data_IF_653923685584
#
_entry.id   IF_653923685584
#
_cell.length_a   1.000
_cell.length_b   1.000
_cell.length_c   1.000
_cell.angle_alpha   90.00
_cell.angle_beta   90.00
_cell.angle_gamma   90.00
#
_symmetry.space_group_name_H-M   'P 1'
#
loop_
_entity.id
_entity.type
_entity.pdbx_description
1 polymer ?
#
# COMPACT_ATOMS: atom_id res chain seq x y z
N UNK A 1 28.48 11.89 44.67
CA UNK A 1 26.73 12.57 44.89
C UNK A 1 26.14 12.49 44.13
N UNK A 2 24.68 12.01 44.31
CA UNK A 2 23.81 11.98 43.48
C UNK A 2 23.48 12.06 42.40
N UNK A 3 23.03 10.82 41.73
CA UNK A 3 21.36 10.12 41.71
C UNK A 3 20.71 11.29 41.12
N UNK A 4 19.49 11.12 39.95
CA UNK A 4 18.48 10.90 39.64
C UNK A 4 18.21 10.96 38.50
N UNK A 5 17.90 9.37 37.74
CA UNK A 5 16.38 8.65 38.11
C UNK A 5 14.92 9.35 37.50
N UNK A 6 14.25 9.27 36.69
CA UNK A 6 13.20 8.73 36.36
C UNK A 6 12.72 7.71 35.90
N UNK A 7 11.59 6.85 36.05
CA UNK A 7 10.95 5.69 35.57
C UNK A 7 9.83 5.34 35.27
N UNK A 8 8.89 5.16 34.39
CA UNK A 8 7.38 4.70 34.80
C UNK A 8 7.15 3.77 33.62
N UNK A 9 7.08 2.58 33.33
CA UNK A 9 6.63 1.00 34.22
C UNK A 9 5.23 1.01 34.55
N UNK A 10 4.90 0.04 33.93
CA UNK A 10 3.64 -1.18 34.07
C UNK A 10 2.86 -1.82 33.35
N UNK A 11 3.15 -3.04 32.98
CA UNK A 11 2.76 -4.00 34.12
C UNK A 11 2.90 -5.26 33.01
N UNK A 12 3.69 -6.46 33.85
CA UNK A 12 3.43 -7.95 33.36
C UNK A 12 2.55 -8.25 34.30
N UNK A 13 1.62 -9.42 34.37
CA UNK A 13 1.04 -10.51 34.95
C UNK A 13 0.04 -11.57 34.31
N UNK A 14 0.96 -12.78 34.03
CA UNK A 14 0.85 -14.03 34.60
C UNK A 14 -0.17 -14.84 34.50
N UNK A 15 -0.43 -16.00 34.35
CA UNK A 15 -1.19 -17.10 34.88
C UNK A 15 -0.55 -18.56 33.75
N UNK A 16 -0.07 -19.32 34.22
CA UNK A 16 0.45 -20.45 34.31
C UNK A 16 -0.53 -21.74 34.34
N UNK A 17 -0.79 -22.71 33.58
CA UNK A 17 -1.50 -24.08 33.69
C UNK A 17 -1.43 -24.28 32.63
N UNK A 18 -0.39 -25.96 32.05
CA UNK A 18 -0.89 -27.16 31.66
C UNK A 18 -1.79 -27.70 30.77
N UNK A 19 -1.42 -28.38 29.46
CA UNK A 19 -2.52 -29.52 29.64
C UNK A 19 -2.04 -29.97 28.25
N UNK A 20 -1.65 -31.25 28.04
CA UNK A 20 -0.89 -31.67 26.72
C UNK A 20 -2.35 -32.27 26.13
N UNK A 21 -2.22 -32.34 24.83
CA UNK A 21 -2.19 -33.32 24.12
C UNK A 21 -2.54 -33.20 22.63
N UNK A 22 -0.96 -34.06 22.11
CA UNK A 22 -0.95 -33.75 20.60
C UNK A 22 -1.88 -33.70 19.32
N UNK A 23 -1.44 -33.33 18.12
CA UNK A 23 -1.59 -33.18 17.22
C UNK A 23 -0.57 -32.60 16.26
N UNK A 24 -0.34 -33.15 15.25
CA UNK A 24 0.36 -32.17 14.69
C UNK A 24 0.03 -31.84 13.37
N UNK A 25 0.08 -30.42 13.14
CA UNK A 25 0.37 -29.50 12.25
C UNK A 25 1.05 -27.54 12.59
N UNK A 26 1.51 -27.82 11.98
CA UNK A 26 2.49 -26.04 11.53
C UNK A 26 2.69 -24.98 13.01
N UNK A 27 3.75 -25.51 13.28
CA UNK A 27 4.48 -24.06 14.29
C UNK A 27 4.99 -23.67 13.17
N UNK A 28 4.56 -22.34 12.73
CA UNK A 28 5.93 -21.28 12.44
C UNK A 28 5.94 -20.59 13.77
N UNK A 29 7.66 -20.38 13.94
CA UNK A 29 7.81 -19.59 14.84
C UNK A 29 7.78 -18.28 14.89
N UNK A 30 7.03 -17.83 15.97
CA UNK A 30 7.57 -15.83 16.23
C UNK A 30 8.91 -15.62 16.11
N UNK A 31 9.64 -15.70 15.37
CA UNK A 31 10.93 -14.87 15.39
C UNK A 31 10.72 -13.86 13.77
N UNK A 32 10.97 -12.55 14.45
CA UNK A 32 11.32 -11.62 13.02
C UNK A 32 10.62 -11.60 11.88
N UNK A 33 9.11 -11.03 12.20
CA UNK A 33 8.67 -10.27 10.83
C UNK A 33 9.60 -9.15 11.21
N UNK A 34 10.59 -9.14 10.36
CA UNK A 34 10.60 -7.39 9.48
C UNK A 34 9.83 -7.84 8.93
N UNK A 35 9.80 -6.77 8.68
CA UNK A 35 8.21 -6.26 7.41
C UNK A 35 9.08 -7.22 5.81
N UNK A 36 8.99 -8.05 5.64
CA UNK A 36 9.27 -8.67 4.26
C UNK A 36 7.55 -8.49 3.87
N UNK A 37 7.81 -6.69 3.16
CA UNK A 37 6.09 -6.51 2.48
C UNK A 37 6.56 -7.49 1.32
N UNK A 38 5.10 -8.37 1.00
CA UNK A 38 5.37 -9.63 0.40
C UNK A 38 5.22 -8.51 -0.91
N UNK A 39 6.73 -9.06 -2.10
CA UNK A 39 6.60 -8.15 -3.53
C UNK A 39 5.38 -8.79 -3.93
N UNK A 40 3.87 -7.65 -4.36
CA UNK A 40 3.21 -8.25 -4.63
C UNK A 40 3.73 -8.06 -5.88
N UNK A 41 3.01 -9.39 -7.20
CA UNK A 41 3.63 -9.52 -8.36
C UNK A 41 3.55 -8.06 -9.51
N UNK A 42 4.42 -7.80 -10.33
CA UNK A 42 3.87 -6.50 -11.16
C UNK A 42 3.31 -7.80 -12.68
N UNK A 43 1.99 -7.70 -11.71
CA UNK A 43 1.04 -8.09 -13.23
C UNK A 43 -0.07 -7.42 -12.46
N UNK A 44 -0.72 -6.58 -13.82
CA UNK A 44 -1.84 -5.95 -14.18
C UNK A 44 -2.92 -6.24 -13.04
N UNK A 45 -3.29 -5.10 -12.27
CA UNK A 45 -4.83 -5.47 -11.24
C UNK A 45 -5.93 -4.88 -12.05
N UNK A 46 -6.66 -6.06 -12.53
CA UNK A 46 -7.92 -6.22 -13.15
C UNK A 46 -8.66 -5.18 -12.40
N UNK A 47 -9.04 -4.30 -12.71
CA UNK A 47 -10.20 -2.95 -12.38
C UNK A 47 -11.34 -4.07 -11.99
N UNK A 48 -11.86 -3.89 -10.17
CA UNK A 48 -12.84 -4.18 -10.11
C UNK A 48 -14.03 -3.97 -10.75
N UNK A 49 -15.12 -4.91 -11.60
CA UNK A 49 -16.59 -4.48 -11.67
C UNK A 49 -16.80 -4.08 -10.24
N UNK A 50 -17.78 -2.98 -10.54
CA UNK A 50 -18.37 -2.37 -8.92
C UNK A 50 -19.78 -3.60 -8.55
N UNK A 51 -19.65 -3.45 -7.61
CA UNK A 51 -19.96 -5.02 -6.96
C UNK A 51 -21.35 -4.50 -7.57
N UNK A 52 -21.69 -5.94 -7.66
CA UNK A 52 -23.25 -6.80 -7.63
C UNK A 52 -23.12 -7.24 -5.99
N UNK A 53 -23.97 -6.38 -5.33
CA UNK A 53 -24.70 -6.43 -4.10
C UNK A 53 -23.84 -7.08 -3.11
N UNK A 54 -22.68 -7.70 -2.62
CA UNK A 54 -22.35 -8.77 -1.74
C UNK A 54 -22.44 -7.97 -0.46
N UNK A 55 -23.04 -8.42 0.61
CA UNK A 55 -23.26 -7.06 2.07
C UNK A 55 -22.36 -8.34 2.71
N UNK A 56 -21.74 -7.33 3.19
CA UNK A 56 -20.59 -7.58 4.67
C UNK A 56 -21.47 -7.96 5.73
N UNK A 57 -21.52 -9.54 6.24
CA UNK A 57 -22.09 -10.20 7.08
C UNK A 57 -21.20 -10.26 8.53
N UNK A 58 -20.31 -10.57 8.37
CA UNK A 58 -19.34 -10.39 9.79
C UNK A 58 -17.80 -9.63 9.80
N UNK A 59 -16.96 -9.74 10.04
CA UNK A 59 -15.69 -9.31 10.55
C UNK A 59 -14.77 -9.94 11.34
N UNK A 60 -13.85 -10.56 11.17
CA UNK A 60 -12.26 -11.09 11.71
C UNK A 60 -11.56 -10.29 11.84
N UNK A 61 -10.65 -9.95 13.43
CA UNK A 61 -9.96 -9.29 13.60
C UNK A 61 -8.44 -9.98 13.22
N UNK A 62 -7.89 -8.93 12.85
CA UNK A 62 -6.13 -9.56 12.10
C UNK A 62 -5.34 -9.04 13.52
N UNK A 63 -3.79 -9.52 13.24
CA UNK A 63 -2.68 -9.14 14.00
C UNK A 63 -2.89 -7.94 14.17
N UNK A 64 -3.02 -6.80 13.01
CA UNK A 64 -2.53 -5.31 12.39
C UNK A 64 -4.36 -4.62 13.07
N UNK A 65 -4.00 -4.29 13.83
CA UNK A 65 -5.27 -3.35 14.59
C UNK A 65 -6.02 -1.84 13.33
N UNK A 66 -5.17 -1.76 12.20
CA UNK A 66 -5.85 -1.11 11.27
C UNK A 66 -6.84 -2.15 10.37
N UNK A 67 -6.48 -3.56 10.06
CA UNK A 67 -6.64 -4.36 9.03
C UNK A 67 -7.81 -5.40 9.82
N UNK A 68 -8.94 -5.41 9.23
CA UNK A 68 -10.13 -6.53 9.67
C UNK A 68 -10.36 -7.08 7.84
N UNK A 69 -10.61 -8.43 8.18
CA UNK A 69 -11.29 -9.20 7.02
C UNK A 69 -12.38 -8.95 6.89
N UNK A 70 -13.55 -8.99 6.32
CA UNK A 70 -14.65 -8.68 5.75
C UNK A 70 -15.38 -9.93 5.31
N UNK A 71 -16.39 -10.73 5.88
CA UNK A 71 -17.13 -11.76 5.25
C UNK A 71 -18.16 -11.36 4.44
N UNK A 72 -18.69 -11.67 2.85
CA UNK A 72 -19.61 -11.64 2.48
C UNK A 72 -20.16 -12.32 1.97
N UNK A 73 -21.48 -11.69 2.12
CA UNK A 73 -22.99 -12.64 1.97
C UNK A 73 -23.10 -13.73 0.81
N UNK A 74 -22.13 -14.00 -0.19
CA UNK A 74 -21.93 -14.30 -0.73
C UNK A 74 -21.00 -15.66 -0.61
N UNK A 75 -20.62 -15.87 0.10
CA UNK A 75 -19.17 -16.77 1.04
C UNK A 75 -18.17 -16.26 0.63
N UNK A 76 -17.71 -14.89 0.10
CA UNK A 76 -16.24 -14.56 -0.36
C UNK A 76 -16.08 -13.82 0.86
N UNK A 77 -14.90 -13.09 0.88
CA UNK A 77 -13.94 -12.25 1.45
C UNK A 77 -13.40 -10.59 1.29
N UNK A 78 -12.84 -10.15 2.10
CA UNK A 78 -12.25 -8.49 1.69
C UNK A 78 -11.34 -8.50 2.94
N UNK A 79 -10.40 -7.99 2.50
CA UNK A 79 -9.83 -6.87 3.44
C UNK A 79 -10.06 -5.39 3.81
N UNK A 80 -10.56 -4.93 4.82
CA UNK A 80 -11.34 -3.62 4.87
C UNK A 80 -10.13 -3.34 6.05
N UNK A 81 -9.57 -2.03 6.09
CA UNK A 81 -8.77 -0.69 6.40
C UNK A 81 -9.31 -0.11 7.34
N UNK A 82 -9.98 0.05 8.62
CA UNK A 82 -10.66 1.02 9.93
C UNK A 82 -10.25 2.10 9.64
N UNK A 83 -11.17 3.14 9.30
CA UNK A 83 -10.77 4.30 8.74
C UNK A 83 -10.42 4.98 9.88
N UNK A 84 -11.08 4.66 11.17
CA UNK A 84 -10.88 5.37 12.52
C UNK A 84 -9.31 5.59 12.54
N UNK A 85 -8.56 4.28 12.37
CA UNK A 85 -7.29 3.90 12.64
C UNK A 85 -6.31 4.27 11.53
N UNK A 86 -6.67 4.09 10.35
CA UNK A 86 -5.95 4.94 9.50
C UNK A 86 -5.66 6.55 9.41
N UNK A 87 -6.79 6.97 9.87
CA UNK A 87 -7.09 8.56 10.06
C UNK A 87 -6.22 9.10 11.05
N UNK A 88 -5.32 8.21 12.05
CA UNK A 88 -3.93 8.64 12.90
C UNK A 88 -3.18 8.79 11.90
N UNK A 89 -2.98 8.23 11.05
CA UNK A 89 -1.88 8.89 10.22
C UNK A 89 -2.10 10.65 9.80
N UNK A 90 -0.50 10.86 9.61
CA UNK A 90 0.21 12.01 9.12
C UNK A 90 -0.33 12.24 7.83
N UNK A 91 -0.49 11.53 7.30
CA UNK A 91 -0.79 11.95 5.32
C UNK A 91 -2.76 12.54 5.64
N UNK A 92 -3.34 12.22 6.23
CA UNK A 92 -4.55 12.53 6.59
C UNK A 92 -4.83 14.18 7.44
N UNK A 93 -3.54 14.07 8.57
CA UNK A 93 -3.61 14.97 9.19
C UNK A 93 -2.81 16.78 9.21
N UNK A 94 -1.64 16.32 8.34
CA UNK A 94 -1.09 17.29 7.50
C UNK A 94 -1.10 17.57 6.61
N UNK A 95 -1.18 18.78 5.71
CA UNK A 95 -1.03 19.43 4.69
C UNK A 95 -2.67 19.39 3.85
N UNK A 96 -3.67 19.39 5.12
CA UNK A 96 -4.97 19.07 4.74
C UNK A 96 -6.01 20.51 4.61
N UNK A 97 -6.42 20.75 3.83
CA UNK A 97 -7.48 22.34 3.29
C UNK A 97 -8.41 21.58 2.59
N UNK A 98 -9.30 22.62 2.16
CA UNK A 98 -10.60 22.22 1.03
C UNK A 98 -10.70 23.52 0.57
N UNK A 99 -9.82 24.96 0.59
CA UNK A 99 -9.82 25.64 -0.08
C UNK A 99 -9.20 25.48 -2.00
N UNK A 100 -8.06 24.75 -1.97
CA UNK A 100 -6.94 24.54 -3.10
C UNK A 100 -7.00 23.60 -4.19
N UNK A 101 -6.66 23.10 -4.96
CA UNK A 101 -6.48 21.95 -5.42
C UNK A 101 -5.03 21.55 -5.40
N UNK A 102 -3.85 22.17 -4.27
CA UNK A 102 -2.98 21.81 -4.03
C UNK A 102 -2.78 22.41 -2.73
N UNK A 103 -2.87 21.19 -1.47
CA UNK A 103 -2.59 22.03 -0.22
C UNK A 103 -1.31 21.98 0.23
N UNK A 104 -0.72 21.00 -0.10
CA UNK A 104 1.02 20.21 0.17
C UNK A 104 2.48 21.62 -0.10
N UNK A 105 1.40 22.69 -1.17
CA UNK A 105 2.17 23.64 -1.38
C UNK A 105 3.91 23.31 -1.46
N UNK A 106 4.45 21.74 -2.21
CA UNK A 106 5.98 21.77 -1.87
C UNK A 106 6.59 22.37 -2.80
N UNK A 107 7.45 22.22 -3.05
CA UNK A 107 8.63 23.09 -3.86
C UNK A 107 9.43 21.87 -4.61
N UNK A 108 9.50 21.99 -5.87
CA UNK A 108 10.27 21.21 -6.68
C UNK A 108 11.13 19.98 -5.98
N UNK A 109 12.41 20.71 -4.95
CA UNK A 109 13.78 20.53 -4.92
C UNK A 109 13.16 19.60 -3.50
N UNK A 110 11.95 19.45 -3.06
CA UNK A 110 11.51 18.65 -1.90
C UNK A 110 11.29 17.61 -2.04
N UNK A 111 10.67 17.00 -3.66
CA UNK A 111 10.53 15.55 -3.88
C UNK A 111 11.76 14.66 -3.73
N UNK A 112 11.96 13.11 -3.62
CA UNK A 112 12.99 12.90 -3.63
C UNK A 112 13.22 12.22 -4.76
N UNK A 113 14.75 11.55 -5.44
CA UNK A 113 14.28 11.43 -7.38
C UNK A 113 14.09 10.12 -7.52
N UNK A 114 13.84 9.37 -6.22
CA UNK A 114 12.68 8.06 -6.61
C UNK A 114 12.13 7.97 -5.13
N UNK A 115 10.73 7.43 -5.70
CA UNK A 115 9.94 7.10 -4.47
C UNK A 115 9.40 5.35 -4.87
N UNK A 116 9.25 4.72 -3.81
CA UNK A 116 7.64 4.23 -4.32
C UNK A 116 6.74 4.03 -3.47
N UNK A 117 5.40 4.15 -4.39
CA UNK A 117 3.93 4.31 -3.67
C UNK A 117 3.45 3.28 -3.97
N UNK A 118 3.53 2.45 -2.78
CA UNK A 118 2.16 1.43 -2.53
C UNK A 118 0.67 1.67 -3.17
N UNK A 119 0.07 1.16 -4.30
CA UNK A 119 -1.01 1.38 -5.13
C UNK A 119 -2.33 0.69 -4.29
N UNK A 120 -2.00 -0.74 -4.34
CA UNK A 120 -2.57 -1.55 -3.49
C UNK A 120 -2.47 -3.04 -2.95
N UNK A 121 -2.96 -3.73 -2.34
CA UNK A 121 -2.11 -5.10 -1.74
C UNK A 121 -3.41 -6.25 -2.53
N UNK A 122 -4.37 -5.81 -3.48
CA UNK A 122 -5.39 -7.24 -3.97
C UNK A 122 -6.12 -6.27 -4.84
N UNK A 123 -6.36 -6.91 -6.00
CA UNK A 123 -7.41 -6.24 -6.56
C UNK A 123 -8.58 -5.41 -6.17
N UNK A 124 -9.10 -6.04 -4.86
CA UNK A 124 -10.45 -5.24 -4.44
C UNK A 124 -10.17 -3.84 -4.00
N UNK A 125 -9.28 -3.06 -4.38
CA UNK A 125 -8.31 -2.13 -3.78
C UNK A 125 -8.68 -0.77 -4.85
N UNK A 126 -9.13 -1.54 -6.46
CA UNK A 126 -8.73 -0.70 -7.27
C UNK A 126 -10.10 -0.84 -8.33
N UNK A 127 -10.66 0.53 -8.71
CA UNK A 127 -11.63 0.69 -9.54
C UNK A 127 -11.41 1.66 -10.99
N UNK A 128 -11.93 0.89 -12.17
CA UNK A 128 -11.47 2.16 -12.83
C UNK A 128 -12.74 2.89 -12.60
N UNK A 129 -12.54 4.65 -13.26
CA UNK A 129 -13.30 5.82 -12.46
C UNK A 129 -14.40 5.76 -13.59
N UNK A 130 -14.60 5.20 -14.47
CA UNK A 130 -16.05 5.61 -15.40
C UNK A 130 -16.25 4.11 -16.07
N UNK A 131 -16.72 3.81 -16.86
CA UNK A 131 -17.14 2.97 -17.65
C UNK A 131 -16.45 2.10 -18.50
N UNK A 132 -16.45 0.70 -17.68
CA UNK A 132 -15.73 0.01 -18.03
C UNK A 132 -16.08 -0.81 -19.77
N UNK A 133 -17.11 -0.54 -20.27
CA UNK A 133 -17.77 -0.98 -21.35
C UNK A 133 -17.67 -0.50 -22.40
N UNK A 134 -17.17 1.02 -21.98
CA UNK A 134 -16.79 2.00 -22.84
C UNK A 134 -15.62 2.64 -22.64
N UNK A 135 -14.28 2.46 -22.85
CA UNK A 135 -13.19 3.43 -22.57
C UNK A 135 -12.99 4.00 -23.83
N UNK A 136 -13.27 5.50 -23.60
CA UNK A 136 -13.14 6.52 -24.64
C UNK A 136 -12.35 7.67 -24.58
N UNK A 137 -10.98 7.95 -24.45
CA UNK A 137 -9.86 9.01 -24.25
C UNK A 137 -10.24 10.03 -25.27
N UNK A 138 -10.47 11.02 -24.52
CA UNK A 138 -11.19 12.37 -25.18
C UNK A 138 -9.78 13.24 -25.42
N UNK A 139 -9.17 13.03 -24.56
CA UNK A 139 -7.56 13.85 -24.60
C UNK A 139 -6.88 13.08 -23.47
N UNK A 140 -5.19 13.40 -23.93
CA UNK A 140 -4.34 12.71 -22.68
C UNK A 140 -3.49 14.00 -22.16
N UNK A 141 -2.98 13.67 -20.63
CA UNK A 141 -1.85 14.40 -19.69
C UNK A 141 -1.33 15.19 -20.89
N UNK A 142 -0.93 16.47 -20.47
CA UNK A 142 0.52 17.26 -21.11
C UNK A 142 0.33 18.21 -21.70
N UNK A 143 0.95 19.12 -22.47
CA UNK A 143 0.60 20.22 -23.02
C UNK A 143 -0.42 20.05 -24.24
N UNK A 144 -1.61 20.77 -24.30
CA UNK A 144 -2.37 20.85 -25.49
C UNK A 144 -1.87 22.26 -25.98
N UNK A 145 -1.28 22.50 -27.55
CA UNK A 145 -1.34 24.05 -27.94
C UNK A 145 -0.75 25.23 -26.97
N UNK A 146 -1.61 25.84 -26.45
CA UNK A 146 -1.44 26.64 -25.71
C UNK A 146 -2.08 26.62 -23.79
N UNK A 147 -2.40 25.19 -23.32
CA UNK A 147 -2.76 25.13 -22.17
C UNK A 147 -2.73 23.65 -22.10
N UNK A 148 -1.51 23.60 -20.57
CA UNK A 148 -1.66 22.46 -20.28
C UNK A 148 -2.61 21.67 -19.31
N UNK A 149 -2.63 20.19 -19.46
CA UNK A 149 -3.64 19.53 -19.25
C UNK A 149 -3.14 18.98 -18.14
N UNK A 150 -3.72 18.61 -16.66
CA UNK A 150 -3.07 17.87 -15.48
C UNK A 150 -4.17 16.75 -15.48
N UNK A 151 -4.46 16.52 -16.63
CA UNK A 151 -5.25 15.23 -16.18
C UNK A 151 -5.63 14.02 -17.29
N UNK A 152 -6.47 13.17 -17.50
CA UNK A 152 -6.87 13.19 -18.66
C UNK A 152 -8.46 12.87 -19.08
N UNK A 153 -9.11 13.13 -20.09
CA UNK A 153 -10.27 13.36 -20.54
C UNK A 153 -11.18 12.54 -20.77
N UNK A 154 -12.03 11.19 -20.15
CA UNK A 154 -12.86 10.10 -20.15
C UNK A 154 -14.03 10.69 -20.76
N UNK A 155 -14.43 10.77 -22.26
CA UNK A 155 -15.53 10.54 -22.26
C UNK A 155 -16.69 9.67 -21.95
N UNK A 156 -17.56 10.61 -21.47
CA UNK A 156 -18.60 9.52 -20.80
C UNK A 156 -20.36 10.56 -21.22
N UNK A 157 -21.40 9.76 -21.01
CA UNK A 157 -22.62 10.30 -21.11
C UNK A 157 -22.77 11.14 -19.81
N UNK A 158 -23.73 11.83 -20.33
CA UNK A 158 -24.20 12.75 -18.75
C UNK A 158 -25.17 11.90 -17.83
N UNK A 159 -24.67 11.76 -16.74
CA UNK A 159 -25.61 10.87 -16.22
C UNK A 159 -24.69 9.66 -15.70
N UNK A 160 -23.88 8.66 -16.90
CA UNK A 160 -22.70 8.22 -16.13
C UNK A 160 -22.04 8.00 -14.91
N UNK A 161 -22.07 7.10 -13.91
CA UNK A 161 -21.81 6.89 -13.06
C UNK A 161 -20.16 6.99 -12.78
N UNK A 162 -19.39 7.71 -11.75
CA UNK A 162 -18.06 7.96 -11.84
C UNK A 162 -17.69 7.39 -10.45
N UNK A 163 -16.74 6.04 -10.12
CA UNK A 163 -15.99 5.47 -9.46
C UNK A 163 -14.82 6.08 -8.65
N UNK A 164 -15.14 5.89 -7.41
CA UNK A 164 -13.57 6.06 -6.69
C UNK A 164 -12.44 5.14 -6.97
N UNK A 165 -11.19 5.50 -7.87
CA UNK A 165 -10.35 4.25 -8.15
C UNK A 165 -9.72 3.73 -6.88
N UNK A 166 -9.73 4.48 -5.75
CA UNK A 166 -8.70 3.33 -4.70
C UNK A 166 -9.65 4.62 -3.37
N UNK A 167 -9.57 3.34 -2.83
CA UNK A 167 -10.17 4.26 -1.31
C UNK A 167 -9.45 5.06 -0.39
N UNK A 168 -10.00 5.62 0.27
CA UNK A 168 -9.10 7.10 0.71
C UNK A 168 -10.65 7.87 1.18
N UNK A 169 -10.22 9.53 1.82
CA UNK A 169 -11.04 10.36 2.59
C UNK A 169 -11.47 11.44 1.24
N UNK A 170 -12.41 12.12 1.29
CA UNK A 170 -13.17 13.35 0.31
C UNK A 170 -12.31 14.72 0.88
N UNK A 171 -11.45 15.08 0.58
CA UNK A 171 -11.21 15.56 0.86
C UNK A 171 -11.67 17.37 0.60
N UNK A 172 -12.34 17.10 -0.80
CA UNK A 172 -12.50 18.33 -1.28
C UNK A 172 -14.31 17.66 -2.28
N UNK A 173 -15.63 18.12 -1.88
CA UNK A 173 -16.77 18.09 -2.76
C UNK A 173 -16.92 19.22 -2.80
N UNK A 174 -17.07 20.00 -3.74
CA UNK A 174 -17.18 21.22 -4.18
C UNK A 174 -17.41 22.07 -5.41
N UNK A 175 -17.75 22.83 -6.19
CA UNK A 175 -17.91 23.65 -7.35
C UNK A 175 -16.72 24.47 -7.05
N UNK A 176 -15.53 24.37 -8.12
CA UNK A 176 -14.24 25.41 -8.52
C UNK A 176 -14.46 25.82 -9.35
N UNK A 177 -13.94 26.83 -9.78
CA UNK A 177 -13.89 27.80 -11.33
C UNK A 177 -12.81 26.67 -12.17
N UNK A 178 -13.57 26.52 -13.57
CA UNK A 178 -12.78 25.66 -14.15
C UNK A 178 -13.00 24.23 -14.46
N UNK A 179 -12.66 23.48 -12.65
CA UNK A 179 -13.25 21.81 -12.70
C UNK A 179 -14.60 22.30 -12.69
N UNK A 180 -15.63 22.97 -12.09
CA UNK A 180 -17.01 22.80 -12.45
C UNK A 180 -16.57 21.94 -11.00
N UNK A 181 -18.04 21.30 -10.66
CA UNK A 181 -18.13 20.00 -9.72
C UNK A 181 -17.14 19.51 -9.80
N UNK A 182 -16.44 19.23 -8.65
CA UNK A 182 -15.20 18.46 -8.50
C UNK A 182 -14.76 18.03 -7.11
N UNK A 183 -15.11 16.48 -7.13
CA UNK A 183 -14.86 15.48 -5.71
C UNK A 183 -13.10 14.88 -5.71
N UNK A 184 -12.63 15.46 -4.48
CA UNK A 184 -11.14 14.94 -4.72
C UNK A 184 -11.11 14.18 -3.42
N UNK A 185 -10.23 13.22 -3.58
CA UNK A 185 -10.01 11.38 -2.99
C UNK A 185 -8.57 12.04 -2.58
N UNK A 186 -8.64 12.00 -1.14
CA UNK A 186 -6.94 11.65 -0.73
C UNK A 186 -6.69 10.25 -0.32
N UNK A 187 -5.49 9.53 -0.70
CA UNK A 187 -5.33 8.36 -0.31
C UNK A 187 -3.94 8.12 0.86
N UNK A 188 -4.16 6.98 1.04
CA UNK A 188 -2.84 6.93 2.96
C UNK A 188 -1.72 6.76 1.85
N UNK A 189 -1.46 6.24 0.31
CA UNK A 189 -0.33 6.57 0.08
C UNK A 189 0.35 7.85 -0.37
N UNK A 190 0.14 9.31 -0.44
CA UNK A 190 0.31 10.41 -0.47
C UNK A 190 -0.35 10.75 -1.66
N UNK A 191 -0.98 10.04 -2.89
CA UNK A 191 -1.88 10.42 -4.07
C UNK A 191 -3.01 11.14 -3.35
N UNK A 192 -3.62 11.97 -4.45
CA UNK A 192 -4.74 12.27 -4.50
C UNK A 192 -5.28 12.23 -6.13
N UNK A 193 -6.76 11.93 -5.97
CA UNK A 193 -7.44 11.49 -7.08
C UNK A 193 -8.48 12.64 -7.20
N UNK A 194 -8.71 13.31 -8.67
CA UNK A 194 -9.29 14.27 -9.10
C UNK A 194 -10.32 13.63 -9.65
N UNK A 195 -11.98 14.26 -9.56
CA UNK A 195 -12.79 14.07 -10.74
C UNK A 195 -13.74 14.98 -10.67
N UNK A 196 -13.73 15.52 -12.10
CA UNK A 196 -14.05 16.72 -12.22
C UNK A 196 -15.06 16.74 -13.29
N UNK A 197 -15.98 17.91 -13.83
CA UNK A 197 -17.13 18.32 -14.74
C UNK A 197 -18.45 17.44 -13.92
N UNK A 198 -18.21 16.96 -12.80
CA UNK A 198 -19.46 16.15 -12.52
C UNK A 198 -20.99 17.03 -13.24
N UNK A 199 -22.08 16.50 -13.06
CA UNK A 199 -23.64 17.04 -13.09
C UNK A 199 -23.65 16.79 -11.77
N UNK A 200 -23.69 15.73 -11.15
CA UNK A 200 -23.79 15.71 -9.56
C UNK A 200 -23.01 14.56 -8.77
N UNK A 201 -22.81 15.28 -7.83
CA UNK A 201 -22.15 15.18 -6.59
C UNK A 201 -22.48 14.05 -5.54
N UNK A 202 -22.19 12.57 -5.37
CA UNK A 202 -22.91 11.94 -3.80
C UNK A 202 -22.35 11.88 -2.87
N UNK A 203 -20.83 12.26 -3.36
CA UNK A 203 -19.86 12.00 -2.32
C UNK A 203 -19.60 13.29 -1.40
N UNK A 204 -19.70 13.18 -0.27
CA UNK A 204 -19.28 14.73 0.79
C UNK A 204 -17.79 15.10 1.08
N UNK A 205 -18.28 16.49 1.35
CA UNK A 205 -16.40 16.49 2.38
C UNK A 205 -16.53 15.40 3.50
N UNK A 206 -15.50 14.89 3.85
CA UNK A 206 -14.73 14.13 4.85
C UNK A 206 -15.45 13.12 4.51
N UNK A 207 -16.65 12.94 3.83
CA UNK A 207 -16.36 11.06 3.85
C UNK A 207 -15.59 10.17 3.61
N UNK A 208 -15.14 9.18 3.86
CA UNK A 208 -14.74 7.79 3.94
C UNK A 208 -15.14 6.98 2.32
N UNK A 209 -14.59 6.70 1.52
CA UNK A 209 -14.82 5.92 0.33
C UNK A 209 -14.29 4.95 0.48
N UNK A 210 -14.95 3.62 -0.51
CA UNK A 210 -13.96 2.70 -0.94
C UNK A 210 -13.80 2.72 -2.29
N UNK A 211 -12.98 1.81 -2.85
CA UNK A 211 -12.86 1.51 -4.35
C UNK A 211 -13.49 1.45 -4.81
N UNK A 212 -14.33 1.44 -6.01
CA UNK A 212 -15.55 1.03 -6.93
C UNK A 212 -16.89 2.01 -6.02
N UNK A 213 -16.68 2.55 -4.50
CA UNK A 213 -18.17 3.54 -4.56
C UNK A 213 -18.43 4.24 -5.55
N UNK A 214 -19.61 4.61 -6.09
CA UNK A 214 -20.23 5.50 -6.66
C UNK A 214 -19.86 7.20 -6.12
N UNK A 215 -19.30 7.98 -6.47
CA UNK A 215 -19.15 9.52 -6.11
C UNK A 215 -19.99 10.57 -6.41
N UNK A 216 -20.29 10.23 -7.84
CA UNK A 216 -20.48 11.12 -9.00
C UNK A 216 -21.29 10.51 -9.86
N UNK A 217 -22.22 11.82 -10.55
CA UNK A 217 -22.09 11.42 -12.02
C UNK A 217 -21.44 12.23 -12.75
N UNK A 218 -20.92 11.59 -14.16
CA UNK A 218 -20.26 12.13 -15.22
C UNK A 218 -20.75 13.03 -15.87
N UNK A 219 -20.90 14.59 -16.72
CA UNK A 219 -20.93 15.70 -16.92
C UNK A 219 -20.12 16.44 -17.84
N UNK A 220 -20.30 18.02 -17.91
CA UNK A 220 -19.96 19.17 -18.58
C UNK A 220 -20.18 20.42 -17.67
N UNK A 221 -19.94 20.39 -16.30
CA UNK A 221 -19.90 21.29 -15.42
C UNK A 221 -18.75 22.19 -15.49
N UNK A 222 -18.49 23.47 -15.38
CA UNK A 222 -17.02 24.01 -15.08
C UNK A 222 -16.99 24.43 -16.27
N UNK A 223 -15.57 24.52 -16.67
CA UNK A 223 -14.53 25.03 -18.14
C UNK A 223 -14.65 23.33 -19.04
N UNK A 224 -15.68 22.71 -19.42
CA UNK A 224 -15.77 21.70 -19.83
C UNK A 224 -16.32 22.20 -21.75
N UNK A 225 -16.31 21.06 -23.11
CA UNK A 225 -16.62 21.75 -23.83
C UNK A 225 -18.09 20.29 -24.43
N UNK A 226 -18.06 19.23 -23.53
CA UNK A 226 -18.80 18.36 -23.83
C UNK A 226 -18.56 17.48 -22.97
N UNK A 227 -19.72 16.43 -22.70
CA UNK A 227 -19.68 15.71 -21.50
C UNK A 227 -18.67 14.44 -21.11
N UNK A 228 -17.71 14.77 -20.19
CA UNK A 228 -16.99 13.91 -19.98
C UNK A 228 -16.24 14.04 -18.45
N UNK A 229 -15.60 13.06 -17.95
CA UNK A 229 -14.97 12.95 -16.26
C UNK A 229 -13.62 13.46 -16.95
N UNK A 230 -12.95 14.21 -16.37
CA UNK A 230 -11.70 15.08 -15.98
C UNK A 230 -11.13 14.75 -14.70
N UNK A 231 -10.37 13.19 -14.97
CA UNK A 231 -9.00 12.67 -14.06
C UNK A 231 -7.93 13.21 -13.89
N UNK A 232 -7.66 13.38 -12.81
CA UNK A 232 -6.48 13.84 -12.23
C UNK A 232 -5.83 12.67 -11.55
N UNK A 233 -4.35 12.23 -11.32
CA UNK A 233 -3.87 11.63 -10.06
C UNK A 233 -2.68 12.50 -9.83
N UNK A 234 -2.83 12.88 -8.88
CA UNK A 234 -1.32 13.77 -7.76
C UNK A 234 -0.73 13.03 -7.12
N UNK A 235 0.60 13.20 -7.00
CA UNK A 235 1.43 13.34 -5.88
C UNK A 235 1.94 14.34 -5.35
N UNK A 236 1.25 14.12 -3.76
CA UNK A 236 1.78 15.38 -2.71
C UNK A 236 1.52 17.16 -3.30
N UNK A 237 0.44 16.87 -3.90
CA UNK A 237 -0.05 18.04 -4.75
C UNK A 237 0.40 18.25 -6.41
N UNK A 238 1.36 17.36 -6.63
CA UNK A 238 1.99 17.76 -8.41
C UNK A 238 0.97 17.13 -8.81
N UNK A 239 0.44 16.90 -10.38
CA UNK A 239 0.41 16.72 -11.38
C UNK A 239 0.91 15.21 -12.13
N UNK A 240 0.53 14.27 -12.02
CA UNK A 240 1.26 13.18 -12.95
C UNK A 240 0.74 12.67 -13.73
N UNK A 241 1.14 12.17 -15.07
CA UNK A 241 0.70 11.62 -16.05
C UNK A 241 -0.55 10.06 -15.21
N UNK A 242 -1.93 10.17 -15.22
CA UNK A 242 -2.71 8.72 -14.67
C UNK A 242 -2.23 7.56 -15.82
N UNK A 243 -1.16 7.83 -16.90
CA UNK A 243 -1.34 6.78 -17.62
C UNK A 243 0.00 5.70 -17.25
N UNK A 244 0.91 6.39 -16.13
CA UNK A 244 2.04 5.89 -15.30
C UNK A 244 1.17 4.74 -14.21
N UNK A 245 0.13 4.95 -14.14
CA UNK A 245 -0.90 4.24 -12.75
C UNK A 245 -1.95 3.17 -13.98
N UNK A 246 -2.66 3.83 -14.71
CA UNK A 246 -3.77 3.02 -14.79
C UNK A 246 -3.36 2.85 -16.71
N UNK A 247 -3.73 1.51 -17.16
CA UNK A 247 -3.78 1.35 -18.59
C UNK A 247 -5.41 1.50 -19.13
N UNK A 248 -5.56 2.99 -19.15
CA UNK A 248 -6.59 3.39 -20.04
C UNK A 248 -6.86 2.36 -21.37
N UNK A 249 -6.41 1.48 -22.03
CA UNK A 249 -6.67 0.34 -22.85
C UNK A 249 -7.85 -0.63 -22.37
N UNK A 250 -7.44 -1.09 -21.35
CA UNK A 250 -8.80 -1.95 -20.81
C UNK A 250 -9.21 -1.37 -19.36
N UNK A 251 -8.84 -0.44 -18.92
CA UNK A 251 -9.10 -0.05 -17.16
C UNK A 251 -8.24 -1.15 -16.39
N UNK A 252 -7.31 -1.11 -16.40
CA UNK A 252 -6.60 -2.13 -15.58
C UNK A 252 -5.35 -1.40 -14.95
N UNK A 253 -5.12 -1.33 -13.60
CA UNK A 253 -4.31 -0.56 -12.87
C UNK A 253 -2.65 -1.58 -13.86
N UNK A 254 -1.84 -0.60 -13.65
CA UNK A 254 -0.54 -1.55 -14.38
C UNK A 254 0.23 -2.08 -13.63
N UNK A 255 0.30 -1.66 -12.28
CA UNK A 255 1.32 -2.29 -11.18
C UNK A 255 0.51 -1.93 -9.77
N UNK A 256 0.62 -2.83 -9.22
CA UNK A 256 0.16 -2.70 -7.42
C UNK A 256 1.15 -1.57 -6.50
N UNK A 257 2.81 -1.55 -7.03
CA UNK A 257 3.49 -0.33 -6.56
C UNK A 257 3.77 0.58 -8.09
N UNK A 258 4.28 1.77 -7.74
CA UNK A 258 4.35 2.55 -8.88
C UNK A 258 5.56 3.20 -8.53
N UNK A 259 6.62 3.30 -9.27
CA UNK A 259 8.26 3.42 -9.05
C UNK A 259 7.82 5.01 -9.28
N UNK A 260 8.03 5.94 -8.49
CA UNK A 260 7.84 7.60 -8.90
C UNK A 260 8.86 7.76 -9.05
N UNK A 261 9.58 8.65 -10.32
CA UNK A 261 10.64 9.12 -9.99
C UNK A 261 10.28 10.99 -10.41
N UNK A 262 10.93 11.27 -10.35
CA UNK A 262 10.88 13.01 -10.29
C UNK A 262 10.56 13.56 -11.53
N UNK A 263 11.27 12.73 -12.34
CA UNK A 263 10.67 12.81 -14.04
C UNK A 263 9.41 13.24 -13.97
N UNK A 264 8.74 12.53 -14.08
CA UNK A 264 7.20 12.47 -13.67
C UNK A 264 6.67 13.54 -13.51
N UNK A 265 7.76 14.41 -12.54
CA UNK A 265 6.49 16.11 -12.29
C UNK A 265 6.74 16.65 -13.67
N UNK A 266 7.97 16.32 -14.31
CA UNK A 266 7.35 17.43 -15.39
C UNK A 266 6.50 17.30 -16.75
N UNK A 267 5.76 17.91 -16.64
CA UNK A 267 4.89 17.95 -17.78
C UNK A 267 5.59 17.52 -19.33
N UNK A 268 6.55 17.57 -19.90
CA UNK A 268 6.63 17.31 -20.79
C UNK A 268 7.22 15.98 -20.60
N UNK A 269 7.66 15.26 -19.84
CA UNK A 269 7.84 13.63 -19.92
C UNK A 269 6.60 12.90 -19.58
N UNK A 270 6.42 12.53 -20.78
CA UNK A 270 4.99 11.51 -21.04
C UNK A 270 5.02 10.37 -21.07
N UNK A 271 4.13 9.66 -20.60
CA UNK A 271 4.05 7.90 -20.55
C UNK A 271 4.62 7.94 -22.32
N UNK A 272 5.58 6.72 -21.86
CA UNK A 272 6.00 6.02 -23.13
C UNK A 272 5.93 4.35 -23.06
N UNK A 273 4.49 3.71 -23.54
CA UNK A 273 4.29 2.15 -23.56
C UNK A 273 5.88 1.47 -23.82
N UNK A 274 5.98 1.15 -23.27
CA UNK A 274 7.42 -0.16 -23.63
C UNK A 274 8.66 0.73 -23.18
N UNK A 275 9.01 1.50 -22.54
CA UNK A 275 10.41 1.59 -21.74
C UNK A 275 11.01 1.40 -21.07
N UNK A 276 12.65 1.17 -21.30
CA UNK A 276 13.05 0.05 -20.78
C UNK A 276 13.34 0.29 -19.02
N UNK A 277 12.76 1.56 -18.32
CA UNK A 277 12.54 1.60 -17.26
C UNK A 277 11.49 0.39 -16.07
N UNK A 278 10.36 -0.10 -16.88
CA UNK A 278 9.71 -1.47 -16.77
C UNK A 278 10.78 -2.53 -17.07
N UNK A 279 11.39 -3.10 -18.07
CA UNK A 279 12.33 -4.24 -17.94
C UNK A 279 13.39 -3.65 -16.46
N UNK A 280 14.45 -2.87 -16.24
CA UNK A 280 14.83 -2.67 -15.44
C UNK A 280 14.30 -2.44 -13.84
N UNK A 281 13.61 -2.05 -13.73
CA UNK A 281 12.69 -2.39 -12.26
C UNK A 281 12.58 -3.81 -12.19
N UNK A 282 12.17 -4.63 -13.44
CA UNK A 282 11.75 -5.85 -13.69
C UNK A 282 13.55 -6.72 -13.07
N UNK A 283 13.91 -6.39 -14.12
CA UNK A 283 15.45 -6.66 -14.09
C UNK A 283 16.43 -6.71 -12.78
N UNK A 284 16.23 -5.25 -11.56
CA UNK A 284 16.78 -5.39 -10.62
C UNK A 284 15.77 -6.01 -9.63
N UNK A 285 14.99 -6.24 -9.96
CA UNK A 285 14.14 -6.57 -8.58
C UNK A 285 14.45 -7.83 -9.14
N UNK A 286 14.32 -8.83 -9.74
CA UNK A 286 14.41 -10.16 -9.56
C UNK A 286 16.12 -10.46 -9.39
N UNK A 287 17.20 -9.58 -9.43
CA UNK A 287 18.33 -9.91 -9.30
C UNK A 287 18.75 -9.88 -7.87
N UNK A 288 18.16 -8.68 -7.05
CA UNK A 288 17.72 -8.33 -5.20
C UNK A 288 17.79 -9.66 -4.93
N UNK A 289 15.99 -10.13 -5.91
CA UNK A 289 15.78 -11.47 -5.24
C UNK A 289 16.63 -12.64 -5.37
N UNK A 290 16.91 -12.79 -6.09
CA UNK A 290 17.89 -14.29 -6.79
C UNK A 290 19.37 -14.26 -5.52
N UNK A 291 19.77 -12.76 -5.26
CA UNK A 291 20.57 -12.29 -4.36
C UNK A 291 20.33 -12.96 -3.42
N UNK A 292 19.47 -12.44 -2.93
CA UNK A 292 19.17 -12.81 -1.58
C UNK A 292 18.15 -14.21 -1.15
N UNK A 293 18.29 -14.80 -1.88
CA UNK A 293 17.53 -16.27 -1.95
C UNK A 293 18.82 -17.25 -2.31
N UNK A 294 20.14 -16.82 -2.99
CA UNK A 294 21.42 -17.58 -3.12
C UNK A 294 22.35 -17.23 -1.81
N UNK A 295 22.35 -16.16 -0.94
CA UNK A 295 22.80 -15.83 0.50
C UNK A 295 22.19 -16.50 1.28
N UNK A 296 20.59 -16.73 1.14
CA UNK A 296 19.83 -17.46 2.33
C UNK A 296 20.30 -19.02 1.98
N UNK A 297 20.05 -19.34 0.83
CA UNK A 297 20.68 -20.73 0.80
C UNK A 297 22.17 -21.12 0.80
N UNK A 298 23.06 -20.02 1.18
CA UNK A 298 24.38 -20.35 1.19
C UNK A 298 24.67 -20.34 2.47
N UNK A 299 23.64 -19.13 3.56
CA UNK A 299 23.76 -19.37 4.87
C UNK A 299 23.35 -20.93 5.27
N UNK A 300 22.14 -21.44 5.10
CA UNK A 300 21.76 -22.66 5.19
C UNK A 300 22.34 -24.36 4.86
N UNK A 301 23.28 -24.20 3.79
CA UNK A 301 24.57 -24.56 3.72
C UNK A 301 25.30 -24.89 4.77
N UNK A 302 25.63 -23.82 4.93
CA UNK A 302 26.92 -23.16 5.79
C UNK A 302 26.50 -23.25 7.25
N UNK A 303 25.02 -23.05 7.32
CA UNK A 303 24.64 -23.24 8.82
C UNK A 303 24.84 -24.45 9.45
N UNK A 304 25.56 -24.50 10.85
CA UNK A 304 26.02 -25.76 12.09
C UNK A 304 25.06 -25.76 12.93
N UNK A 305 24.68 -27.25 13.09
CA UNK A 305 24.29 -27.43 14.41
C UNK A 305 24.76 -28.27 15.15
N UNK A 306 24.10 -28.18 16.48
CA UNK A 306 24.63 -29.19 17.81
C UNK A 306 23.78 -29.31 18.55
N UNK A 307 23.30 -31.05 18.56
CA UNK A 307 22.06 -31.19 19.83
C UNK A 307 22.91 -31.29 21.53
N UNK A 308 22.22 -31.00 22.06
CA UNK A 308 22.35 -30.57 23.48
C UNK A 308 22.68 -31.61 23.93
N UNK A 309 23.65 -32.06 24.79
CA UNK A 309 24.32 -33.64 25.76
C UNK A 309 24.17 -33.39 27.12
N UNK A 310 23.67 -34.24 27.77
CA UNK A 310 23.83 -33.98 29.29
C UNK A 310 24.80 -32.90 29.59
N UNK A 311 24.96 -32.12 30.43
CA UNK A 311 26.50 -31.50 31.48
C UNK A 311 26.46 -30.49 30.11
N UNK A 312 26.10 -29.89 29.00
CA UNK A 312 26.51 -29.23 27.89
C UNK A 312 25.87 -27.55 28.31
N UNK A 313 26.89 -26.62 28.29
CA UNK A 313 26.29 -24.89 28.89
C UNK A 313 26.82 -24.55 27.24
N UNK A 314 25.93 -23.29 27.47
CA UNK A 314 25.97 -22.61 26.29
C UNK A 314 27.54 -22.01 26.12
N UNK A 315 28.47 -21.61 27.44
CA UNK A 315 29.98 -21.81 27.25
C UNK A 315 30.58 -22.56 26.31
N UNK A 316 30.70 -23.59 26.77
CA UNK A 316 31.38 -24.92 26.32
C UNK A 316 31.26 -24.89 24.84
N UNK A 317 29.81 -25.35 24.45
CA UNK A 317 29.08 -25.07 23.09
C UNK A 317 29.90 -24.39 22.64
N UNK A 318 30.33 -22.78 22.70
CA UNK A 318 30.65 -21.51 22.31
C UNK A 318 32.01 -21.81 21.92
N UNK A 319 32.56 -22.36 22.99
CA UNK A 319 34.25 -22.95 23.02
C UNK A 319 34.69 -23.76 22.02
N UNK A 320 33.68 -25.13 21.82
CA UNK A 320 33.55 -25.91 20.72
C UNK A 320 33.55 -25.52 19.21
N UNK A 321 32.66 -24.81 19.04
CA UNK A 321 32.22 -24.26 18.00
C UNK A 321 32.99 -23.04 17.26
N UNK A 322 33.99 -22.58 18.44
CA UNK A 322 35.00 -21.17 17.93
C UNK A 322 33.94 -20.49 17.95
N UNK A 323 32.49 -20.01 18.74
CA UNK A 323 31.84 -18.90 18.20
C UNK A 323 31.59 -18.18 19.55
N UNK A 324 30.94 -17.22 19.71
CA UNK A 324 30.36 -16.53 21.05
C UNK A 324 28.78 -17.01 21.57
N UNK A 325 29.13 -16.94 23.37
CA UNK A 325 27.58 -17.42 23.74
C UNK A 325 26.58 -16.37 23.27
N UNK A 326 26.61 -14.94 22.39
CA UNK A 326 26.02 -14.22 21.95
C UNK A 326 25.37 -14.10 20.85
N UNK A 327 26.63 -14.87 20.06
CA UNK A 327 26.15 -15.66 18.42
C UNK A 327 25.23 -16.69 18.44
N UNK A 328 25.62 -17.54 19.82
CA UNK A 328 24.49 -18.96 19.63
C UNK A 328 23.40 -18.70 19.94
N UNK A 329 23.01 -17.68 20.97
CA UNK A 329 21.89 -17.03 21.64
C UNK A 329 21.01 -15.95 20.58
N UNK A 330 21.68 -15.46 19.58
CA UNK A 330 20.53 -14.72 18.71
C UNK A 330 20.71 -15.61 17.77
N UNK A 331 20.94 -16.49 17.04
CA UNK A 331 21.13 -17.74 15.97
C UNK A 331 20.08 -18.57 16.47
N UNK A 332 19.76 -18.71 18.09
CA UNK A 332 18.55 -19.45 18.25
C UNK A 332 17.63 -18.89 18.95
N UNK A 333 17.38 -17.45 19.26
CA UNK A 333 16.53 -16.67 19.93
C UNK A 333 16.25 -17.07 21.24
N UNK A 334 17.43 -17.73 22.00
CA UNK A 334 17.39 -17.96 23.67
C UNK A 334 18.10 -16.79 24.01
N UNK A 335 18.44 -16.36 25.83
CA UNK A 335 18.97 -15.83 26.61
C UNK A 335 20.54 -16.57 27.11
N UNK A 336 21.96 -16.08 27.35
CA UNK A 336 22.41 -16.59 27.91
C UNK A 336 22.76 -17.04 29.53
N UNK A 337 20.95 -17.04 29.95
CA UNK A 337 20.19 -17.44 31.44
C UNK A 337 19.19 -18.32 30.84
N UNK A 338 18.86 -18.64 29.39
CA UNK A 338 18.19 -20.04 29.17
C UNK A 338 18.68 -21.24 29.28
N UNK A 339 17.82 -21.92 29.99
CA UNK A 339 18.26 -23.31 30.29
C UNK A 339 17.98 -24.34 29.03
N UNK A 340 19.00 -24.67 29.26
CA UNK A 340 19.31 -25.82 27.93
C UNK A 340 18.59 -27.21 28.16
N UNK A 341 18.04 -27.52 27.53
CA UNK A 341 17.14 -29.19 27.31
C UNK A 341 17.77 -30.35 26.27
N UNK A 342 18.60 -31.11 27.47
CA UNK A 342 19.02 -32.33 26.35
C UNK A 342 17.78 -32.65 25.52
N UNK A 343 19.24 -33.06 24.52
CA UNK A 343 18.10 -33.21 22.59
C UNK A 343 17.68 -31.63 21.78
N UNK A 344 18.02 -30.52 22.47
CA UNK A 344 17.76 -29.47 21.94
C UNK A 344 18.24 -29.38 20.52
N UNK A 345 17.92 -28.88 19.85
CA UNK A 345 19.02 -28.58 18.49
C UNK A 345 19.59 -26.95 18.46
N UNK A 346 20.28 -26.38 18.45
CA UNK A 346 20.96 -25.44 18.43
C UNK A 346 21.74 -24.92 17.74
N UNK A 347 21.24 -24.18 16.58
CA UNK A 347 22.47 -23.39 15.62
C UNK A 347 23.32 -22.81 16.12
N UNK A 348 24.79 -23.40 15.99
CA UNK A 348 26.18 -22.90 16.41
C UNK A 348 27.08 -22.27 15.48
N UNK A 349 26.61 -22.27 14.22
CA UNK A 349 26.91 -20.81 12.98
C UNK A 349 25.95 -20.90 12.08
#
# INVERSE_FOLDING_TARGET
MRKTIFTLLILAACVQAWGQTDSAALRLTRGRAELLVPRPALHPVKSLIPPVSAVGVDTIATENPVVKIVLLSDGTYKYWKDPAEVLKEDTFNTFWDNYGSDPYRRSWESFPEKAYVWLVDDASQYCYPGDLSRIDISSRYGYRRTRYHRGIDIRLPKGTPVYASFAGKVRMAKYISGYGNVVVIRHENGLETFYAHLSKMEAQRDDWVEAGQEIGLAGATGRASGSHLHYEVRYLGYAIDPEWIIDFSNGDLRHQVFTFKKQHLDPNFKFEPESDDEEELIALADEEDRLEAERLEAERKAAQYYTVKSGDTLSRIAVRYHTTINAICKLNNITAKSTLRVGQRLRVK
#
